data_IF_907197055964
#
_entry.id   IF_907197055964
#
_cell.length_a   1.000
_cell.length_b   1.000
_cell.length_c   1.000
_cell.angle_alpha   90.00
_cell.angle_beta   90.00
_cell.angle_gamma   90.00
#
_symmetry.space_group_name_H-M   'P 1'
#
loop_
_entity.id
_entity.type
_entity.pdbx_description
1 polymer ?
#
# COMPACT_ATOMS: atom_id res chain seq x y z
N UNK A 1 17.69 16.00 4.15
CA UNK A 1 16.49 14.97 4.08
C UNK A 1 16.08 14.84 3.44
N UNK A 2 15.49 14.21 2.42
CA UNK A 2 14.67 13.63 1.46
C UNK A 2 13.05 12.53 1.57
N UNK A 3 12.19 12.87 1.40
CA UNK A 3 11.20 11.42 1.78
C UNK A 3 10.37 11.61 0.42
N UNK A 4 10.21 10.59 -0.01
CA UNK A 4 9.28 10.24 -1.32
C UNK A 4 8.46 9.71 -0.93
N UNK A 5 7.45 10.07 -1.96
CA UNK A 5 6.05 9.37 -1.63
C UNK A 5 5.07 8.45 -3.03
N UNK A 6 4.66 7.37 -2.78
CA UNK A 6 4.57 6.60 -3.50
C UNK A 6 3.02 5.98 -3.75
N UNK A 7 2.28 5.86 -4.55
CA UNK A 7 1.06 5.05 -4.54
C UNK A 7 1.02 4.32 -6.45
N UNK A 8 0.53 3.05 -6.02
CA UNK A 8 0.18 2.23 -6.79
C UNK A 8 -1.17 1.73 -6.58
N UNK A 9 -1.87 1.80 -7.65
CA UNK A 9 -3.06 1.84 -7.79
C UNK A 9 -3.55 0.59 -8.82
N UNK A 10 -4.09 -0.48 -8.17
CA UNK A 10 -4.31 -1.69 -8.94
C UNK A 10 -5.95 -1.88 -8.98
N UNK A 11 -6.55 -0.80 -8.60
CA UNK A 11 -8.28 -0.95 -8.37
C UNK A 11 -8.73 -1.12 -9.15
N UNK A 12 -10.19 -1.92 -9.55
CA UNK A 12 -11.13 -2.31 -11.19
C UNK A 12 -12.26 -2.00 -10.65
N UNK A 13 -13.55 -2.14 -11.19
CA UNK A 13 -14.61 -1.75 -11.01
C UNK A 13 -15.17 -2.35 -10.04
N UNK A 14 -14.82 -3.07 -9.30
CA UNK A 14 -15.17 -4.41 -7.98
C UNK A 14 -14.36 -3.75 -6.96
N UNK A 15 -13.00 -3.48 -6.85
CA UNK A 15 -12.32 -3.52 -5.78
C UNK A 15 -11.63 -2.18 -5.67
N UNK A 16 -11.58 -1.09 -5.12
CA UNK A 16 -10.29 -0.71 -4.28
C UNK A 16 -9.00 -1.55 -4.12
N UNK A 17 -7.81 -1.41 -4.60
CA UNK A 17 -6.70 -1.87 -4.40
C UNK A 17 -5.64 -0.74 -4.35
N UNK A 18 -5.05 -0.13 -3.70
CA UNK A 18 -4.48 0.68 -3.20
C UNK A 18 -3.08 0.42 -2.16
N UNK A 19 -1.94 0.65 -2.81
CA UNK A 19 -0.44 0.21 -2.14
C UNK A 19 0.17 1.87 -1.65
N UNK A 20 0.39 2.20 -0.88
CA UNK A 20 1.17 3.39 -0.60
C UNK A 20 2.57 3.26 0.22
N UNK A 21 3.36 3.99 -0.21
CA UNK A 21 4.92 3.79 0.22
C UNK A 21 5.63 4.69 0.50
N UNK A 22 6.25 5.45 1.38
CA UNK A 22 7.03 6.53 1.90
C UNK A 22 7.93 6.20 2.17
N UNK A 23 9.40 6.91 1.44
CA UNK A 23 11.19 6.01 1.71
C UNK A 23 11.44 7.45 2.11
N UNK A 24 13.02 7.23 2.69
CA UNK A 24 13.57 8.29 3.42
C UNK A 24 15.01 8.18 2.53
N UNK A 25 15.29 9.42 2.22
CA UNK A 25 17.01 9.19 1.29
C UNK A 25 17.80 10.05 2.60
N UNK A 26 18.73 8.44 3.18
CA UNK A 26 20.02 8.96 4.25
C UNK A 26 21.30 8.74 3.10
N UNK A 27 21.90 9.47 4.08
CA UNK A 27 23.78 9.66 3.57
C UNK A 27 24.42 8.50 4.30
N UNK A 28 25.03 7.65 3.91
CA UNK A 28 25.44 6.30 4.92
C UNK A 28 27.07 6.25 3.80
N UNK A 29 28.16 6.26 5.25
CA UNK A 29 29.54 6.31 4.96
C UNK A 29 29.90 4.77 5.00
N UNK A 30 30.24 4.29 3.96
CA UNK A 30 30.92 2.75 3.96
C UNK A 30 32.17 3.07 4.45
N UNK A 31 32.59 2.21 5.26
CA UNK A 31 33.81 2.19 6.20
C UNK A 31 35.42 1.95 4.92
N UNK A 32 34.77 1.54 4.03
CA UNK A 32 35.84 1.11 2.62
C UNK A 32 35.26 1.88 1.03
N UNK A 33 34.23 2.39 0.97
CA UNK A 33 34.38 2.98 -0.20
C UNK A 33 33.78 4.33 -0.44
N UNK A 34 33.83 4.88 0.60
CA UNK A 34 33.26 6.55 0.70
C UNK A 34 32.09 6.62 1.16
N UNK A 35 31.30 8.00 0.92
CA UNK A 35 29.75 8.19 1.23
C UNK A 35 28.94 7.55 -0.16
N UNK A 36 27.53 7.56 0.26
CA UNK A 36 26.71 6.88 -0.83
C UNK A 36 25.44 7.36 0.01
N UNK A 37 24.46 7.21 -0.84
CA UNK A 37 22.68 7.03 -0.47
C UNK A 37 22.62 5.90 -0.58
N UNK A 38 21.35 5.90 1.13
CA UNK A 38 20.74 4.66 0.96
C UNK A 38 19.13 5.00 1.26
N UNK A 39 18.27 4.15 1.12
CA UNK A 39 16.85 4.19 1.45
C UNK A 39 16.06 3.58 2.49
N UNK A 40 15.93 4.03 2.97
CA UNK A 40 14.67 2.96 4.00
C UNK A 40 13.46 3.59 3.85
N UNK A 41 12.40 2.33 3.88
CA UNK A 41 11.35 2.47 4.14
C UNK A 41 10.61 3.12 5.44
N UNK A 42 9.68 4.22 5.59
CA UNK A 42 9.19 4.91 6.71
C UNK A 42 8.06 4.18 6.77
N UNK A 43 7.08 4.21 5.80
CA UNK A 43 5.76 3.35 6.03
C UNK A 43 5.13 2.32 4.70
N UNK A 44 4.35 1.50 4.82
CA UNK A 44 3.36 0.53 3.84
C UNK A 44 2.50 0.66 4.57
N UNK A 45 1.04 1.17 3.53
CA UNK A 45 -0.30 1.24 3.56
C UNK A 45 -0.92 0.34 2.42
N UNK A 46 -1.17 -0.48 2.55
CA UNK A 46 -2.04 -1.82 2.00
C UNK A 46 -3.79 -1.61 1.75
N UNK A 47 -4.36 -1.15 1.41
CA UNK A 47 -5.83 -0.88 1.13
C UNK A 47 -6.33 -1.83 0.68
N UNK A 48 -7.26 -2.19 0.79
CA UNK A 48 -8.65 -3.25 0.00
C UNK A 48 -10.20 -2.89 -0.09
N UNK A 49 -10.47 -2.60 -0.45
CA UNK A 49 -12.52 -2.55 -0.53
C UNK A 49 -13.09 -2.33 -1.49
N UNK A 50 -13.93 -3.18 -1.28
CA UNK A 50 -15.19 -3.25 -2.13
C UNK A 50 -15.75 -2.24 -2.69
N UNK A 51 -15.75 -1.81 -3.90
CA UNK A 51 -16.85 -0.76 -4.41
C UNK A 51 -17.75 -0.38 -4.30
N UNK A 52 -18.54 -1.75 -4.57
CA UNK A 52 -20.24 -2.04 -4.14
C UNK A 52 -20.31 -2.97 -2.61
N UNK A 53 -20.64 -1.76 -1.84
CA UNK A 53 -20.72 -2.28 -0.54
C UNK A 53 -21.91 -3.66 0.08
N UNK A 54 -23.13 -2.91 -1.02
CA UNK A 54 -23.88 -3.89 -0.98
C UNK A 54 -23.79 -5.48 -1.49
N UNK A 55 -23.08 -5.68 -1.84
CA UNK A 55 -22.90 -6.50 -2.91
C UNK A 55 -22.22 -7.29 -2.27
N UNK A 56 -20.62 -6.84 -1.84
CA UNK A 56 -19.37 -7.41 -1.02
C UNK A 56 -19.31 -6.45 -0.26
N UNK A 57 -19.42 -7.49 1.22
CA UNK A 57 -18.77 -6.22 2.44
C UNK A 57 -17.42 -6.72 2.82
N UNK A 58 -16.27 -6.55 1.96
CA UNK A 58 -14.89 -6.39 2.64
C UNK A 58 -14.05 -5.33 2.76
N UNK A 59 -13.48 -4.92 3.69
CA UNK A 59 -12.62 -4.14 3.54
C UNK A 59 -11.41 -4.72 4.50
N UNK A 60 -10.08 -3.73 3.80
CA UNK A 60 -8.46 -4.97 4.43
C UNK A 60 -7.88 -3.51 4.47
N UNK A 61 -7.54 -3.20 5.64
CA UNK A 61 -5.89 -2.35 6.18
C UNK A 61 -4.64 -2.74 6.73
N UNK A 62 -4.02 -2.94 5.96
CA UNK A 62 -2.57 -3.35 6.32
C UNK A 62 -1.44 -2.41 6.14
N UNK A 63 -1.07 -2.31 7.61
CA UNK A 63 0.28 -0.88 7.87
C UNK A 63 1.27 -1.45 8.47
N UNK A 64 2.53 -1.18 7.66
CA UNK A 64 3.51 -1.59 8.45
C UNK A 64 4.25 -0.66 8.14
N UNK A 65 5.19 0.12 9.57
CA UNK A 65 5.64 0.74 9.83
C UNK A 65 6.92 0.62 10.88
N UNK A 66 8.04 1.32 10.68
CA UNK A 66 9.30 1.48 11.46
C UNK A 66 10.59 2.54 11.36
N UNK A 67 10.75 3.10 12.57
CA UNK A 67 12.14 4.07 12.11
C UNK A 67 13.41 3.44 11.79
N UNK A 68 13.02 1.93 12.46
CA UNK A 68 14.28 1.16 12.42
C UNK A 68 14.47 -0.07 11.69
N UNK A 69 13.07 -0.29 10.70
CA UNK A 69 12.96 -1.47 9.96
C UNK A 69 13.94 -1.74 9.52
N UNK A 70 14.09 -3.14 8.84
CA UNK A 70 15.33 -3.69 8.16
C UNK A 70 14.87 -3.30 6.32
N UNK A 71 13.97 -3.18 6.60
CA UNK A 71 13.22 -2.67 4.34
C UNK A 71 13.89 -1.24 4.33
N UNK A 72 15.37 -2.23 3.53
CA UNK A 72 16.21 -0.36 2.40
C UNK A 72 16.07 -1.33 1.44
N UNK A 73 15.99 -0.39 0.34
CA UNK A 73 16.39 -0.57 -1.28
C UNK A 73 17.80 -0.50 -1.77
N UNK A 74 17.97 -1.27 -2.33
CA UNK A 74 18.94 -1.83 -3.01
C UNK A 74 20.31 -0.45 -3.20
N UNK A 75 19.11 0.48 -4.30
CA UNK A 75 19.68 1.88 -4.86
C UNK A 75 21.08 2.32 -4.59
N UNK A 76 21.72 2.31 -4.50
CA UNK A 76 23.16 3.43 -4.20
C UNK A 76 23.05 5.07 -4.61
N UNK A 77 21.87 5.08 -5.55
CA UNK A 77 21.67 6.87 -5.33
C UNK A 77 19.95 6.75 -6.04
N UNK A 78 20.25 8.08 -6.36
CA UNK A 78 18.39 8.68 -6.88
C UNK A 78 17.83 8.49 -8.06
N UNK A 79 18.86 8.09 -8.56
CA UNK A 79 18.00 7.96 -10.32
C UNK A 79 17.70 6.46 -10.16
N UNK A 80 18.54 5.65 -9.54
CA UNK A 80 18.38 4.04 -9.92
C UNK A 80 17.29 3.65 -8.88
N UNK A 81 16.55 4.41 -7.52
CA UNK A 81 15.75 4.51 -7.05
C UNK A 81 14.27 4.82 -7.43
N UNK A 82 14.49 5.90 -8.27
CA UNK A 82 13.39 5.82 -8.85
C UNK A 82 12.74 5.35 -9.86
N UNK A 83 13.73 5.49 -10.44
CA UNK A 83 13.20 4.17 -11.43
C UNK A 83 13.05 2.87 -11.52
N UNK A 84 13.73 2.25 -10.20
CA UNK A 84 13.13 0.88 -9.67
C UNK A 84 11.66 1.28 -9.22
N UNK A 85 11.43 1.93 -8.37
CA UNK A 85 10.11 2.42 -7.86
C UNK A 85 9.22 2.58 -9.39
N UNK A 86 9.41 3.15 -10.26
CA UNK A 86 8.38 3.71 -11.70
C UNK A 86 8.53 3.06 -12.89
N UNK A 87 9.29 1.86 -12.29
CA UNK A 87 8.58 0.87 -13.78
C UNK A 87 7.66 0.17 -13.92
N UNK A 88 7.23 -0.03 -14.86
CA UNK A 88 5.86 -0.41 -14.60
C UNK A 88 6.14 -1.74 -14.92
N UNK A 89 7.24 -2.49 -15.09
CA UNK A 89 7.24 -4.25 -15.65
C UNK A 89 7.91 -4.79 -13.57
N UNK A 90 8.10 -3.66 -13.02
CA UNK A 90 7.95 -4.23 -11.39
C UNK A 90 6.72 -3.85 -10.37
N UNK A 91 6.19 -3.07 -10.56
CA UNK A 91 5.34 -2.26 -9.25
C UNK A 91 4.66 -1.25 -10.17
N UNK A 92 4.65 -0.73 -11.16
CA UNK A 92 3.81 0.44 -11.81
C UNK A 92 3.59 1.53 -10.26
N UNK A 93 4.40 2.19 -9.48
CA UNK A 93 4.26 3.05 -8.50
C UNK A 93 3.92 4.87 -9.27
N UNK A 94 3.26 5.46 -8.92
CA UNK A 94 3.00 6.46 -9.04
C UNK A 94 3.60 7.38 -7.84
N UNK A 95 5.33 8.51 -8.43
CA UNK A 95 5.73 9.15 -7.26
C UNK A 95 4.43 10.30 -7.38
N UNK A 96 4.31 11.05 -5.73
CA UNK A 96 3.49 11.81 -5.45
C UNK A 96 3.67 12.96 -4.38
N UNK A 97 3.50 13.75 -4.23
CA UNK A 97 3.49 14.86 -3.45
C UNK A 97 3.11 14.57 -2.07
N UNK A 98 3.57 15.07 -0.87
CA UNK A 98 3.34 14.79 0.65
C UNK A 98 1.81 15.04 1.19
N UNK A 99 1.10 15.98 0.68
CA UNK A 99 -0.57 16.19 0.70
C UNK A 99 -1.27 15.53 0.40
N UNK A 100 -1.16 14.96 -1.13
CA UNK A 100 -1.46 13.97 -1.48
C UNK A 100 -1.52 12.43 -1.27
N UNK A 101 -0.05 12.11 -0.73
CA UNK A 101 -0.35 10.85 0.36
C UNK A 101 -0.90 10.86 1.79
N UNK A 102 -0.80 12.36 2.63
CA UNK A 102 -1.10 12.48 3.67
C UNK A 102 -2.81 12.52 3.28
N UNK A 103 -3.23 12.93 2.25
CA UNK A 103 -4.86 13.28 2.19
C UNK A 103 -5.48 11.69 2.13
N UNK A 104 -5.05 10.81 1.48
CA UNK A 104 -5.44 9.80 0.98
C UNK A 104 -4.81 8.81 2.40
N UNK A 105 -3.92 8.86 2.62
CA UNK A 105 -4.13 8.11 4.13
C UNK A 105 -5.15 8.46 5.46
N UNK A 106 -5.52 9.94 5.19
CA UNK A 106 -6.10 10.01 6.78
C UNK A 106 -7.78 9.18 6.18
N UNK A 107 -7.67 9.21 4.56
CA UNK A 107 -9.06 9.08 3.65
C UNK A 107 -8.82 7.03 4.22
N UNK A 108 -7.95 6.22 4.37
CA UNK A 108 -8.15 5.13 4.09
C UNK A 108 -8.56 4.74 6.20
N UNK A 109 -7.77 5.56 6.53
CA UNK A 109 -7.75 4.95 8.26
C UNK A 109 -9.71 5.63 8.59
N UNK A 110 -9.69 6.71 7.91
CA UNK A 110 -11.49 6.80 8.30
C UNK A 110 -12.27 5.61 7.68
N UNK A 111 -12.60 5.30 6.34
CA UNK A 111 -12.95 4.26 5.63
C UNK A 111 -12.86 3.03 6.75
N UNK A 112 -11.57 2.67 7.17
CA UNK A 112 -11.16 1.58 7.71
C UNK A 112 -11.78 1.62 9.31
N UNK A 113 -12.17 2.81 10.08
CA UNK A 113 -12.69 2.85 11.48
C UNK A 113 -14.05 2.75 11.17
N UNK A 114 -15.14 3.39 10.35
CA UNK A 114 -16.60 3.50 9.38
C UNK A 114 -16.51 2.26 9.82
N UNK A 115 -15.67 0.73 9.16
CA UNK A 115 -15.95 -0.09 8.83
C UNK A 115 -15.22 -1.36 9.44
N UNK A 116 -15.29 -1.02 10.89
CA UNK A 116 -14.31 -1.82 11.78
C UNK A 116 -14.96 -2.86 11.71
N UNK A 117 -16.36 -3.43 11.83
CA UNK A 117 -17.26 -4.25 12.58
C UNK A 117 -17.92 -4.58 11.31
N UNK A 118 -17.60 -5.92 10.87
CA UNK A 118 -19.23 -6.11 10.72
C UNK A 118 -20.60 -6.50 11.01
N UNK A 119 -21.85 -6.15 10.30
CA UNK A 119 -23.19 -6.08 10.88
C UNK A 119 -23.10 -7.95 11.30
N UNK A 120 -23.04 -8.44 12.21
CA UNK A 120 -23.62 -10.25 12.28
C UNK A 120 -25.23 -10.39 11.81
N UNK A 121 -26.18 -9.23 12.08
CA UNK A 121 -27.47 -9.04 11.86
C UNK A 121 -27.80 -9.51 10.45
N UNK A 122 -26.86 -9.22 9.33
CA UNK A 122 -26.73 -8.68 8.35
C UNK A 122 -27.03 -10.40 7.49
N UNK A 123 -25.90 -11.15 8.59
CA UNK A 123 -25.58 -12.48 7.92
C UNK A 123 -26.63 -13.75 7.36
N UNK A 124 -26.85 -13.96 6.68
CA UNK A 124 -27.97 -15.26 6.74
C UNK A 124 -27.87 -16.43 7.25
N UNK A 125 -28.48 -16.70 7.96
CA UNK A 125 -28.87 -17.82 8.53
C UNK A 125 -28.57 -19.34 7.83
N UNK A 126 -29.15 -19.20 6.83
CA UNK A 126 -29.14 -20.25 5.72
C UNK A 126 -28.69 -19.56 4.26
N UNK A 127 -27.67 -20.47 3.65
CA UNK A 127 -26.98 -20.36 2.53
C UNK A 127 -27.68 -21.63 1.71
N UNK A 128 -28.39 -21.32 0.20
CA UNK A 128 -28.46 -22.29 -0.49
C UNK A 128 -27.62 -22.52 -1.35
N UNK A 129 -27.13 -23.71 -1.74
CA UNK A 129 -25.96 -23.79 -2.68
C UNK A 129 -26.53 -24.57 -3.67
N UNK A 130 -26.63 -23.71 -4.89
CA UNK A 130 -27.24 -24.99 -5.79
C UNK A 130 -26.19 -25.44 -6.54
N UNK A 131 -25.74 -27.00 -6.33
CA UNK A 131 -24.97 -27.82 -6.97
C UNK A 131 -25.42 -28.63 -7.85
N UNK A 132 -24.25 -27.83 -9.09
CA UNK A 132 -24.73 -28.75 -10.47
C UNK A 132 -23.86 -29.71 -10.26
N UNK A 133 -24.33 -31.19 -10.82
CA UNK A 133 -24.01 -32.15 -11.10
C UNK A 133 -23.89 -31.99 -12.36
N UNK A 134 -22.47 -31.82 -12.72
CA UNK A 134 -21.77 -31.97 -14.40
C UNK A 134 -22.00 -33.68 -14.72
N UNK A 135 -23.19 -34.16 -15.42
CA UNK A 135 -23.18 -35.80 -16.01
C UNK A 135 -22.16 -35.36 -17.04
#
# INVERSE_FOLDING_TARGET
MNIFYFIQDESDDRFHNIKMESWIEVEVVYNSTGSGKSYKRLEEINFHAATDLKSFECASLKISFGKDDCMGHHAKNRKDFLKAKLDESFRNYTQVDRERYEALRSKFFRIHDEQRCINFDTIPKKQEYNIRVLS
#
